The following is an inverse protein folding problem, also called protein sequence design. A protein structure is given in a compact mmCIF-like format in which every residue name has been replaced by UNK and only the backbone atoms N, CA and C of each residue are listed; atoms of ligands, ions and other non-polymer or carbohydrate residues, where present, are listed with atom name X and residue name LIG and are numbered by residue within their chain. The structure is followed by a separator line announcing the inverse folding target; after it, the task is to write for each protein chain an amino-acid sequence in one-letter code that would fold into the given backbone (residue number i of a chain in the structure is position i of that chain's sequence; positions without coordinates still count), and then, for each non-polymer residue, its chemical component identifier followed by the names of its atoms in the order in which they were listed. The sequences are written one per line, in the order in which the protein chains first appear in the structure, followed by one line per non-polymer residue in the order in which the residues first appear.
data_IF_273587239117
#
_entry.id   IF_273587239117
#
_cell.length_a   1.000
_cell.length_b   1.000
_cell.length_c   1.000
_cell.angle_alpha   90.00
_cell.angle_beta   90.00
_cell.angle_gamma   90.00
#
_symmetry.space_group_name_H-M   'P 1'
#
loop_
_entity.id
_entity.type
_entity.pdbx_description
1 polymer ?
#
# COMPACT_ATOMS: atom_id res chain seq x y z
N UNK A 1 -28.21 -20.31 5.46
CA UNK A 1 -26.41 -21.08 5.14
C UNK A 1 -25.88 -19.93 4.99
N UNK A 2 -24.93 -19.69 6.65
CA UNK A 2 -24.03 -18.93 6.38
C UNK A 2 -22.54 -19.17 5.65
N UNK A 3 -22.21 -18.36 4.84
CA UNK A 3 -21.46 -18.54 3.91
C UNK A 3 -20.15 -18.37 5.07
N UNK A 4 -19.50 -19.05 5.85
CA UNK A 4 -18.19 -19.40 6.23
C UNK A 4 -17.00 -18.35 5.15
N UNK A 5 -16.61 -17.11 5.61
CA UNK A 5 -15.77 -16.31 5.68
C UNK A 5 -14.32 -16.58 5.73
N UNK A 6 -13.76 -16.85 4.60
CA UNK A 6 -12.23 -16.86 4.97
C UNK A 6 -11.73 -16.16 5.92
N UNK A 7 -11.25 -16.52 6.94
CA UNK A 7 -10.90 -15.89 8.60
C UNK A 7 -9.78 -14.78 7.76
N UNK A 8 -8.56 -15.69 6.70
CA UNK A 8 -8.13 -14.39 6.38
C UNK A 8 -8.35 -13.61 5.78
N UNK A 9 -9.56 -13.91 4.81
CA UNK A 9 -10.00 -13.11 3.71
C UNK A 9 -10.24 -11.58 4.30
N UNK A 10 -10.87 -11.93 5.61
CA UNK A 10 -11.58 -10.81 6.13
C UNK A 10 -10.89 -9.71 6.39
N UNK A 11 -9.64 -10.78 7.37
CA UNK A 11 -8.11 -9.76 8.11
C UNK A 11 -7.36 -8.91 7.05
N UNK A 12 -7.38 -9.84 5.98
CA UNK A 12 -6.96 -8.78 4.79
C UNK A 12 -7.83 -7.86 4.58
N UNK A 13 -9.05 -8.06 4.17
CA UNK A 13 -10.20 -6.52 4.03
C UNK A 13 -9.94 -5.87 4.95
N UNK A 14 -10.03 -6.19 6.19
CA UNK A 14 -10.00 -5.47 7.20
C UNK A 14 -8.74 -4.28 7.24
N UNK A 15 -7.49 -5.02 6.80
CA UNK A 15 -6.11 -4.56 6.99
C UNK A 15 -6.04 -3.26 5.73
N UNK A 16 -6.68 -3.85 4.46
CA UNK A 16 -6.55 -3.01 3.55
C UNK A 16 -7.60 -2.13 3.51
N UNK A 17 -8.83 -2.25 4.08
CA UNK A 17 -9.68 -0.81 4.29
C UNK A 17 -9.38 0.10 4.87
N UNK A 18 -8.57 -0.04 6.34
CA UNK A 18 -7.68 1.05 7.47
C UNK A 18 -6.42 1.70 6.71
N UNK A 19 -5.57 0.82 5.69
CA UNK A 19 -4.60 1.49 5.25
C UNK A 19 -5.16 2.43 3.69
N UNK A 20 -6.13 2.00 3.59
CA UNK A 20 -6.87 2.86 2.27
C UNK A 20 -7.32 4.22 2.81
N UNK A 21 -8.24 4.24 3.90
CA UNK A 21 -8.44 4.91 4.75
C UNK A 21 -7.58 6.24 5.04
N UNK A 22 -6.48 5.33 5.64
CA UNK A 22 -4.77 6.25 6.03
C UNK A 22 -4.67 7.57 4.50
N UNK A 23 -4.58 6.24 3.63
CA UNK A 23 -3.87 6.93 2.14
C UNK A 23 -4.82 8.23 2.08
N UNK A 24 -6.20 8.06 2.41
CA UNK A 24 -7.18 8.88 1.38
C UNK A 24 -7.38 10.11 2.48
N UNK A 25 -6.79 9.81 3.98
CA UNK A 25 -6.67 10.97 4.80
C UNK A 25 -5.50 11.78 4.60
N UNK A 26 -4.28 10.76 4.59
CA UNK A 26 -3.23 11.71 4.25
C UNK A 26 -3.09 12.47 2.71
N UNK A 27 -3.88 11.90 1.58
CA UNK A 27 -3.92 12.30 0.49
C UNK A 27 -4.83 13.82 0.07
N UNK A 28 -5.38 14.02 1.14
CA UNK A 28 -5.82 15.42 1.33
C UNK A 28 -5.84 16.65 1.56
N UNK A 29 -4.45 16.03 2.81
CA UNK A 29 -3.48 17.17 3.69
C UNK A 29 -2.49 17.71 2.22
N UNK A 30 -2.54 18.58 1.91
CA UNK A 30 -1.68 19.66 1.17
C UNK A 30 -0.61 20.39 1.87
N UNK A 31 0.33 20.12 1.74
CA UNK A 31 1.57 20.46 2.60
C UNK A 31 2.04 21.85 2.03
N UNK A 32 2.91 22.77 2.88
CA UNK A 32 2.96 24.02 3.04
C UNK A 32 4.33 24.28 2.87
N UNK A 33 5.21 23.55 2.76
CA UNK A 33 6.95 23.24 2.74
C UNK A 33 7.22 21.75 2.05
N UNK A 34 8.46 22.52 1.45
CA UNK A 34 9.20 21.19 0.80
C UNK A 34 9.74 20.08 2.11
N UNK A 35 10.06 20.58 3.15
CA UNK A 35 9.87 19.51 4.50
C UNK A 35 8.67 18.49 4.78
N UNK A 36 7.77 19.52 4.58
CA UNK A 36 6.24 18.76 5.07
C UNK A 36 6.05 17.87 3.83
N UNK A 37 6.40 18.27 2.55
CA UNK A 37 6.35 17.46 1.44
C UNK A 37 6.61 15.59 1.60
N UNK A 38 8.33 16.09 1.69
CA UNK A 38 9.28 14.91 2.24
C UNK A 38 8.31 14.19 3.56
N UNK A 39 7.75 14.57 4.42
CA UNK A 39 7.49 13.47 5.40
C UNK A 39 6.09 13.17 4.91
N UNK A 40 5.24 13.67 3.88
CA UNK A 40 4.15 13.26 3.55
C UNK A 40 4.71 12.17 2.30
N UNK A 41 5.30 12.31 1.85
CA UNK A 41 6.05 11.32 0.44
C UNK A 41 6.42 9.74 1.54
N UNK A 42 7.33 10.29 2.39
CA UNK A 42 7.56 8.83 3.54
C UNK A 42 6.47 8.33 4.12
N UNK A 43 5.43 8.86 4.55
CA UNK A 43 4.62 8.38 4.95
C UNK A 43 3.85 7.75 4.11
N UNK A 44 3.32 8.21 2.68
CA UNK A 44 2.88 7.47 1.42
C UNK A 44 2.92 6.18 1.30
N UNK A 45 4.27 6.34 1.15
CA UNK A 45 5.73 5.37 1.21
C UNK A 45 5.34 4.14 2.26
N UNK A 46 5.56 4.54 3.16
CA UNK A 46 5.27 3.29 4.20
C UNK A 46 3.49 2.35 4.48
N UNK A 47 2.29 3.27 3.96
CA UNK A 47 1.11 2.85 3.84
C UNK A 47 1.09 2.39 2.75
N UNK A 48 2.01 2.57 1.41
CA UNK A 48 1.63 1.49 -0.11
C UNK A 48 2.63 0.34 0.58
N UNK A 49 3.63 0.87 1.13
CA UNK A 49 4.48 -0.79 1.73
C UNK A 49 3.68 -1.47 2.19
N UNK A 50 2.62 -1.27 3.29
CA UNK A 50 1.85 -1.75 3.91
C UNK A 50 0.34 -2.96 3.45
N UNK A 51 -0.04 -2.00 2.27
CA UNK A 51 -0.91 -2.21 1.39
C UNK A 51 0.13 -3.41 0.68
N UNK A 52 1.10 -3.13 -0.13
CA UNK A 52 1.85 -4.76 -0.81
C UNK A 52 1.88 -5.99 0.32
N UNK A 53 2.24 -5.69 1.52
CA UNK A 53 2.25 -6.79 2.85
C UNK A 53 0.77 -7.55 2.63
N UNK A 54 -0.23 -6.47 2.99
CA UNK A 54 -1.76 -7.29 2.87
C UNK A 54 -1.92 -8.28 1.82
N UNK A 55 -1.63 -7.50 0.46
CA UNK A 55 -1.51 -8.67 -0.77
C UNK A 55 -0.71 -9.88 -0.60
N UNK A 56 0.44 -9.32 -0.26
CA UNK A 56 1.33 -10.33 0.14
C UNK A 56 0.43 -11.51 0.72
N UNK A 57 0.27 -11.25 2.00
CA UNK A 57 -1.06 -12.76 2.67
C UNK A 57 -1.81 -13.20 1.96
N UNK A 58 -2.46 -12.48 1.35
CA UNK A 58 -3.76 -13.11 0.63
C UNK A 58 -3.13 -14.11 -0.59
N UNK A 59 -2.02 -13.38 -1.03
CA UNK A 59 -1.21 -14.18 -2.42
C UNK A 59 -0.95 -15.90 -1.50
N UNK A 60 -0.15 -15.61 -0.09
CA UNK A 60 0.31 -16.91 0.45
C UNK A 60 -0.59 -18.01 0.84
N UNK A 61 -1.61 -17.22 1.33
CA UNK A 61 -3.14 -18.05 1.65
C UNK A 61 -3.44 -18.54 0.28
N UNK A 62 -3.85 -17.88 -0.65
CA UNK A 62 -4.35 -18.53 -1.98
C UNK A 62 -3.42 -19.98 -2.45
N UNK A 63 -2.04 -19.43 -1.92
CA UNK A 63 -1.04 -20.49 -3.22
C UNK A 63 -0.94 -21.68 -1.92
N UNK A 64 -1.11 -21.71 -1.19
CA UNK A 64 -1.25 -22.74 0.07
C UNK A 64 -2.69 -23.98 -0.06
N UNK A 65 -4.13 -23.09 -0.81
CA UNK A 65 -5.31 -23.78 -1.48
C UNK A 65 -4.69 -24.79 -2.61
N UNK A 66 -5.55 -25.88 -2.40
CA UNK A 66 -5.51 -27.18 -3.71
C UNK A 66 -6.24 -27.23 -4.60
N UNK A 67 -6.82 -26.10 -4.81
CA UNK A 67 -7.98 -25.56 -5.89
C UNK A 67 -7.36 -23.90 -5.68
N UNK A 68 -6.36 -23.54 -6.71
CA UNK A 68 -6.23 -22.00 -6.81
C UNK A 68 -7.24 -21.57 -7.92
N UNK A 69 -7.89 -20.31 -7.53
CA UNK A 69 -9.01 -19.83 -8.80
C UNK A 69 -7.22 -18.29 -9.13
N UNK A 70 -7.20 -18.79 -10.68
CA UNK A 70 -5.68 -18.04 -11.25
C UNK A 70 -6.19 -16.47 -11.49
N UNK A 71 -7.56 -16.59 -12.32
CA UNK A 71 -7.85 -15.35 -12.19
C UNK A 71 -7.52 -14.12 -10.72
N UNK A 72 -8.35 -14.51 -9.57
CA UNK A 72 -8.13 -14.42 -8.88
C UNK A 72 -6.74 -13.88 -7.83
N UNK A 73 -5.94 -14.64 -8.30
CA UNK A 73 -4.67 -14.71 -7.63
C UNK A 73 -3.99 -13.97 -8.44
N UNK A 74 -3.99 -14.14 -10.14
CA UNK A 74 -2.90 -12.62 -10.46
C UNK A 74 -3.57 -11.37 -10.99
N UNK A 75 -5.24 -11.26 -9.95
CA UNK A 75 -5.26 -9.73 -9.66
C UNK A 75 -4.80 -9.41 -8.30
N UNK A 76 -4.94 -10.35 -7.38
CA UNK A 76 -4.09 -9.90 -6.32
C UNK A 76 -2.43 -9.82 -6.14
N UNK A 77 -1.68 -10.55 -6.93
CA UNK A 77 -0.29 -10.75 -7.68
C UNK A 77 -0.16 -8.93 -8.04
N UNK A 78 -1.21 -8.52 -9.55
CA UNK A 78 -1.05 -6.97 -9.68
C UNK A 78 -1.67 -6.58 -8.95
N UNK A 79 -2.75 -5.98 -7.78
CA UNK A 79 -2.74 -5.36 -6.82
C UNK A 79 -1.39 -5.08 -5.70
N UNK A 80 -1.02 -6.21 -5.53
CA UNK A 80 0.71 -6.20 -4.89
C UNK A 80 1.34 -5.12 -5.37
N UNK A 81 1.64 -5.88 -7.20
CA UNK A 81 2.71 -4.78 -7.41
C UNK A 81 2.68 -3.37 -7.78
N UNK A 82 0.99 -3.15 -8.00
CA UNK A 82 0.89 -1.98 -8.33
C UNK A 82 1.22 -1.20 -6.98
N UNK A 83 1.05 -2.07 -5.56
CA UNK A 83 0.87 -1.16 -4.44
C UNK A 83 2.77 -1.06 -4.08
N UNK A 84 3.80 -1.94 -4.41
CA UNK A 84 5.32 -1.54 -4.94
C UNK A 84 5.67 -1.02 -5.38
N UNK A 85 5.52 -0.76 -6.50
CA UNK A 85 5.45 0.36 -7.62
C UNK A 85 4.90 2.04 -7.03
N UNK A 86 3.94 2.31 -6.46
CA UNK A 86 3.49 3.66 -5.24
C UNK A 86 4.07 3.40 -4.40
N UNK A 87 4.62 2.81 -3.27
CA UNK A 87 5.51 2.87 -2.75
C UNK A 87 6.91 3.25 -2.89
N UNK A 88 7.33 3.05 -3.74
CA UNK A 88 8.51 3.01 -4.62
C UNK A 88 8.63 4.63 -5.48
N UNK A 89 7.44 4.85 -5.89
CA UNK A 89 7.21 6.60 -6.17
C UNK A 89 7.59 7.30 -5.17
N UNK A 90 6.61 6.92 -4.02
CA UNK A 90 6.85 7.48 -2.89
C UNK A 90 8.14 7.93 -2.01
N UNK A 91 8.88 7.09 -1.96
CA UNK A 91 10.29 7.01 -1.92
C UNK A 91 10.94 7.83 -2.65
N UNK A 92 10.74 7.96 -3.93
CA UNK A 92 11.52 8.70 -4.72
C UNK A 92 11.38 10.39 -4.71
N UNK A 93 9.92 10.60 -4.60
CA UNK A 93 9.34 11.88 -4.34
C UNK A 93 10.09 12.47 -3.11
N UNK A 94 10.33 11.82 -2.18
CA UNK A 94 11.22 11.93 -0.47
C UNK A 94 12.09 12.37 -0.89
N UNK A 95 12.87 11.77 -1.56
CA UNK A 95 14.26 11.90 -1.87
C UNK A 95 14.93 13.32 -2.86
N UNK A 96 13.63 13.80 -3.41
CA UNK A 96 13.71 14.80 -4.60
C UNK A 96 12.99 15.65 -3.77
N UNK A 97 12.44 15.92 -2.36
CA UNK A 97 11.83 17.26 -2.17
C UNK A 97 13.10 17.12 -0.57
N UNK A 98 13.56 16.17 -0.31
CA UNK A 98 14.55 16.73 0.45
C UNK A 98 16.09 17.09 -0.30
N UNK A 99 16.24 16.61 -1.22
CA UNK A 99 17.37 17.32 -2.56
C UNK A 99 16.87 18.85 -2.56
N UNK A 100 15.35 19.43 -2.80
CA UNK A 100 15.56 20.51 -2.83
C UNK A 100 15.94 21.17 -1.71
N UNK A 101 15.80 21.01 -0.68
CA UNK A 101 15.68 21.57 1.01
C UNK A 101 17.25 21.83 0.84
N UNK A 102 18.16 21.00 0.14
CA UNK A 102 19.79 20.96 0.35
C UNK A 102 19.77 22.38 -0.32
N UNK A 103 19.65 22.36 -1.53
CA UNK A 103 19.87 23.35 -2.62
C UNK A 103 18.98 24.86 -2.59
N UNK A 104 18.20 25.10 -1.35
CA UNK A 104 17.75 26.17 -0.88
C UNK A 104 18.49 27.00 -0.15
N UNK A 105 19.08 26.12 0.87
CA UNK A 105 20.50 26.77 1.67
C UNK A 105 21.62 27.44 1.24
#
# INVERSE_FOLDING_TARGET
MATTTDPVFDTVRGGLDRVTAEILRLGAVQPDSPAAHAVRARRMADLYDRTARWWRVLARSQAARTKVDLLFYRAVLGARGDAEHEARFWRESAHNWDAHMKEAC
#
